data_IF_774804268024
#
_entry.id   IF_774804268024
#
_cell.length_a   1.000
_cell.length_b   1.000
_cell.length_c   1.000
_cell.angle_alpha   90.00
_cell.angle_beta   90.00
_cell.angle_gamma   90.00
#
_symmetry.space_group_name_H-M   'P 1'
#
loop_
_entity.id
_entity.type
_entity.pdbx_description
1 polymer ?
#
# COMPACT_ATOMS: atom_id res chain seq x y z
N UNK A 1 12.31 7.97 -2.36
CA UNK A 1 11.75 7.66 -3.30
C UNK A 1 11.28 9.28 -4.07
N UNK A 2 11.74 9.16 -5.05
CA UNK A 2 11.83 9.77 -6.51
C UNK A 2 9.92 9.86 -6.95
N UNK A 3 9.31 10.69 -7.50
CA UNK A 3 7.65 10.53 -7.70
C UNK A 3 7.63 10.03 -9.01
N UNK A 4 8.45 9.49 -9.94
CA UNK A 4 8.71 8.39 -10.40
C UNK A 4 8.42 7.00 -10.42
N UNK A 5 9.54 6.39 -9.61
CA UNK A 5 9.45 5.93 -8.42
C UNK A 5 8.01 4.96 -8.08
N UNK A 6 7.57 6.14 -7.00
CA UNK A 6 6.01 5.75 -6.68
C UNK A 6 4.84 5.98 -7.61
N UNK A 7 4.92 6.38 -9.12
CA UNK A 7 4.09 6.30 -9.69
C UNK A 7 4.07 4.92 -10.82
N UNK A 8 5.42 4.52 -10.72
CA UNK A 8 5.54 3.00 -11.06
C UNK A 8 5.29 2.35 -10.20
N UNK A 9 5.60 2.09 -9.12
CA UNK A 9 4.87 1.28 -7.81
C UNK A 9 3.65 1.19 -7.99
N UNK A 10 2.74 2.54 -7.82
CA UNK A 10 1.00 2.30 -7.51
C UNK A 10 0.41 1.75 -9.35
N UNK A 11 1.27 2.08 -10.50
CA UNK A 11 1.02 1.24 -11.63
C UNK A 11 0.70 -0.03 -11.53
N UNK A 12 2.21 -0.58 -11.28
CA UNK A 12 2.82 -1.88 -10.51
C UNK A 12 1.55 -2.71 -9.95
N UNK A 13 1.17 -2.12 -8.22
CA UNK A 13 0.05 -2.48 -7.43
C UNK A 13 -1.07 -2.92 -7.99
N UNK A 14 -1.58 -1.72 -9.36
CA UNK A 14 -3.13 -2.05 -9.47
C UNK A 14 -2.85 -2.94 -10.74
N UNK A 15 -1.57 -2.85 -11.40
CA UNK A 15 -1.50 -4.23 -12.92
C UNK A 15 -1.61 -5.76 -11.90
N UNK A 16 -0.99 -6.02 -10.54
CA UNK A 16 -0.93 -7.05 -10.51
C UNK A 16 -1.96 -7.48 -9.12
N UNK A 17 -2.60 -6.53 -8.72
CA UNK A 17 -3.83 -6.74 -7.73
C UNK A 17 -4.44 -5.98 -8.27
N UNK A 18 -6.17 -6.28 -7.96
CA UNK A 18 -7.33 -6.03 -7.96
C UNK A 18 -8.03 -4.31 -7.19
N UNK A 19 -6.23 -3.44 -7.03
CA UNK A 19 -7.28 -2.68 -6.50
C UNK A 19 -7.50 -1.35 -7.48
N UNK A 20 -8.63 -0.96 -7.12
CA UNK A 20 -9.11 -0.12 -7.71
C UNK A 20 -8.94 1.52 -7.34
N UNK A 21 -8.58 2.04 -6.26
CA UNK A 21 -7.99 2.92 -5.59
C UNK A 21 -6.77 2.70 -5.11
N UNK A 22 -5.72 3.38 -5.19
CA UNK A 22 -4.22 3.02 -4.55
C UNK A 22 -4.40 4.55 -3.45
N UNK A 23 -4.28 4.61 -1.87
CA UNK A 23 -4.65 5.70 -1.49
C UNK A 23 -3.09 5.79 -0.22
N UNK A 24 -2.42 6.95 -0.93
CA UNK A 24 -0.73 6.80 -0.28
C UNK A 24 -1.23 7.94 0.99
N UNK A 25 -0.78 7.47 1.87
CA UNK A 25 -0.35 8.02 3.96
C UNK A 25 1.29 8.47 3.78
N UNK A 26 1.40 8.95 5.17
CA UNK A 26 2.99 9.83 5.43
C UNK A 26 3.54 10.38 4.37
N UNK A 27 4.51 10.14 4.40
CA UNK A 27 5.86 11.23 3.84
C UNK A 27 5.67 11.15 2.67
N UNK A 28 5.52 10.35 1.74
CA UNK A 28 5.23 9.87 0.42
C UNK A 28 4.27 10.73 -0.24
N UNK A 29 3.02 10.85 0.40
CA UNK A 29 1.66 11.62 0.24
C UNK A 29 2.20 13.36 0.13
N UNK A 30 3.30 13.86 0.44
CA UNK A 30 3.78 15.26 -0.11
C UNK A 30 4.03 15.41 -1.34
N UNK A 31 4.28 14.55 -2.39
CA UNK A 31 3.96 14.46 -3.59
C UNK A 31 2.77 14.74 -4.30
N UNK A 32 1.75 14.77 -3.78
CA UNK A 32 0.20 15.26 -4.00
C UNK A 32 0.85 16.82 -4.21
N UNK A 33 1.34 17.37 -3.05
CA UNK A 33 1.39 18.95 -2.84
C UNK A 33 1.98 19.81 -3.15
N UNK A 34 3.56 19.46 -3.09
CA UNK A 34 4.56 19.66 -3.70
C UNK A 34 4.60 20.76 -4.84
N UNK A 35 5.18 21.78 -4.96
CA UNK A 35 4.97 22.55 -6.23
C UNK A 35 6.47 22.58 -6.49
N UNK A 36 6.78 22.13 -7.45
CA UNK A 36 8.31 22.30 -8.01
C UNK A 36 9.29 21.32 -7.42
N UNK A 37 10.37 21.83 -6.98
CA UNK A 37 11.75 20.98 -6.40
C UNK A 37 11.57 20.75 -4.69
N UNK A 38 10.36 21.04 -4.09
CA UNK A 38 10.72 21.33 -2.70
C UNK A 38 9.66 19.80 -2.21
N UNK A 39 10.45 19.22 -2.25
CA UNK A 39 9.91 17.47 -2.01
C UNK A 39 11.29 17.12 -0.40
N UNK A 40 11.18 17.45 0.72
CA UNK A 40 12.07 16.56 1.50
C UNK A 40 13.06 16.08 1.24
N UNK A 41 14.36 16.28 1.96
CA UNK A 41 15.20 15.10 1.48
C UNK A 41 15.02 13.42 2.07
N UNK A 42 14.39 13.81 2.89
CA UNK A 42 14.00 12.45 3.95
C UNK A 42 13.12 11.73 3.37
N UNK A 43 11.65 12.02 2.66
CA UNK A 43 10.85 11.47 1.46
C UNK A 43 11.50 11.46 0.14
N UNK A 44 12.88 11.79 0.12
CA UNK A 44 13.56 11.36 -1.24
C UNK A 44 14.09 10.18 -0.93
N UNK A 45 14.65 10.05 0.35
CA UNK A 45 15.18 8.69 1.02
C UNK A 45 14.53 7.78 1.09
N UNK A 46 13.92 7.90 1.52
CA UNK A 46 13.08 6.66 1.76
C UNK A 46 12.33 5.83 0.89
N UNK A 47 12.51 4.84 1.19
CA UNK A 47 12.36 3.41 0.35
C UNK A 47 11.07 3.01 -0.08
N UNK A 48 10.42 3.52 0.91
CA UNK A 48 8.84 2.83 1.87
C UNK A 48 7.68 3.81 1.11
N UNK A 49 6.85 3.55 0.77
CA UNK A 49 5.38 3.89 0.32
C UNK A 49 4.09 3.37 1.44
N UNK A 50 3.74 4.00 2.37
CA UNK A 50 2.14 3.45 2.85
C UNK A 50 1.40 3.17 2.08
N UNK A 51 0.41 1.94 1.55
CA UNK A 51 -0.44 1.66 0.93
C UNK A 51 -1.89 1.63 2.16
N UNK A 52 -2.56 2.53 1.94
CA UNK A 52 -3.76 2.60 2.35
C UNK A 52 -4.66 1.86 1.83
N UNK A 53 -5.06 0.56 2.57
CA UNK A 53 -6.11 -0.59 1.76
C UNK A 53 -7.53 -0.67 2.70
N UNK A 54 -8.34 0.02 2.06
CA UNK A 54 -9.87 0.06 3.13
C UNK A 54 -11.10 -0.86 2.60
N UNK A 55 -11.51 -1.16 3.28
CA UNK A 55 -12.97 -2.48 3.48
C UNK A 55 -12.46 -3.84 2.67
N UNK A 56 -12.79 -4.05 1.32
CA UNK A 56 -12.80 -5.62 0.79
C UNK A 56 -10.68 -5.30 -0.02
N UNK A 57 -10.33 -4.25 0.16
CA UNK A 57 -9.13 -4.40 -0.27
C UNK A 57 -8.23 -4.93 0.72
N UNK A 58 -8.52 -5.05 2.26
CA UNK A 58 -7.94 -5.01 3.55
C UNK A 58 -7.38 -6.91 2.87
N UNK A 59 -7.93 -7.66 2.36
CA UNK A 59 -7.81 -9.43 2.25
C UNK A 59 -6.69 -8.78 1.27
N UNK A 60 -6.49 -7.79 0.65
CA UNK A 60 -5.14 -7.82 -0.24
C UNK A 60 -3.72 -8.13 0.45
N UNK A 61 -3.66 -7.21 1.69
CA UNK A 61 -2.64 -7.20 2.80
C UNK A 61 -1.32 -8.00 2.46
N UNK A 62 -1.58 -9.61 2.28
CA UNK A 62 -0.81 -10.50 2.82
C UNK A 62 -0.15 -10.12 1.46
N UNK A 63 -0.39 -10.12 0.18
CA UNK A 63 -0.60 -9.83 -1.45
C UNK A 63 0.34 -8.88 -1.01
N UNK A 64 -0.10 -7.89 -1.13
CA UNK A 64 0.86 -6.79 -0.93
C UNK A 64 2.08 -6.80 0.04
N UNK A 65 2.27 -7.28 0.63
CA UNK A 65 3.13 -7.99 1.61
C UNK A 65 4.58 -9.04 0.88
N UNK A 66 3.75 -9.58 0.39
CA UNK A 66 4.72 -10.78 -0.73
C UNK A 66 5.28 -10.05 -1.70
N UNK A 67 4.01 -9.41 -2.44
CA UNK A 67 5.01 -9.05 -3.74
C UNK A 67 5.59 -7.99 -3.92
N UNK A 68 5.63 -6.79 -2.66
CA UNK A 68 5.81 -5.22 -3.14
C UNK A 68 6.70 -4.89 -1.67
N UNK A 69 6.64 -5.70 -0.37
CA UNK A 69 6.91 -5.73 0.95
C UNK A 69 8.74 -5.80 0.88
N UNK A 70 9.29 -5.66 2.23
CA UNK A 70 10.83 -5.85 2.49
C UNK A 70 11.30 -7.17 1.78
N UNK A 71 10.76 -8.32 2.00
CA UNK A 71 11.28 -9.72 1.19
C UNK A 71 10.81 -9.82 -0.36
N UNK A 72 10.23 -8.37 -1.00
CA UNK A 72 10.09 -8.90 -2.28
C UNK A 72 11.03 -8.83 -3.37
N UNK A 73 10.95 -9.20 -4.62
CA UNK A 73 11.60 -9.22 -5.35
C UNK A 73 11.63 -7.95 -6.36
N UNK A 74 10.32 -7.39 -5.89
CA UNK A 74 10.10 -5.82 -6.12
C UNK A 74 10.99 -5.00 -5.66
N UNK A 75 11.62 -5.13 -4.64
CA UNK A 75 12.42 -4.01 -3.94
C UNK A 75 13.94 -4.50 -4.22
N UNK A 76 14.23 -5.91 -4.57
CA UNK A 76 15.49 -6.00 -5.58
C UNK A 76 15.79 -5.29 -7.09
N UNK A 77 14.62 -5.72 -7.57
CA UNK A 77 14.77 -4.75 -9.01
C UNK A 77 14.67 -3.31 -9.07
N UNK A 78 13.38 -2.63 -8.11
CA UNK A 78 12.85 -1.19 -8.42
C UNK A 78 13.64 -0.18 -7.00
N UNK A 79 13.96 -1.08 -5.95
CA UNK A 79 14.63 -0.37 -5.07
C UNK A 79 13.70 0.49 -3.85
N UNK A 80 12.43 0.01 -4.50
CA UNK A 80 11.16 0.71 -2.96
C UNK A 80 10.19 -0.44 -3.03
N UNK A 81 9.83 0.02 -1.66
CA UNK A 81 8.74 -1.29 -1.00
C UNK A 81 6.83 -0.35 -0.77
N UNK A 82 6.53 -0.98 -0.54
CA UNK A 82 5.06 -0.61 -0.49
C UNK A 82 4.36 -1.69 1.13
N UNK A 83 4.01 -0.69 2.06
CA UNK A 83 3.79 -1.43 3.56
C UNK A 83 1.70 -1.36 3.33
N UNK A 84 1.75 -2.26 3.18
CA UNK A 84 -0.11 -2.30 3.36
C UNK A 84 -0.37 -2.02 5.07
N UNK A 85 -0.98 -0.60 5.10
CA UNK A 85 -1.87 -0.72 6.59
C UNK A 85 -3.02 -0.31 5.81
N UNK A 86 -3.76 -0.40 7.41
CA UNK A 86 -5.28 0.23 6.99
C UNK A 86 -6.04 -0.52 8.25
N UNK A 87 -7.52 -0.71 8.32
CA UNK A 87 -8.59 -1.62 8.72
C UNK A 87 -9.22 -2.01 7.95
N UNK A 88 -9.73 -3.23 8.00
CA UNK A 88 -10.45 -4.33 7.28
C UNK A 88 -10.76 -5.48 7.75
N UNK A 89 -11.84 -5.83 7.17
CA UNK A 89 -12.62 -7.19 7.99
C UNK A 89 -11.82 -8.41 7.25
N UNK A 90 -11.14 -8.80 7.47
CA UNK A 90 -10.60 -10.56 7.15
C UNK A 90 -11.96 -11.24 7.10
N UNK A 91 -12.45 -11.22 5.88
CA UNK A 91 -13.87 -11.75 5.89
C UNK A 91 -13.78 -13.47 6.91
N UNK A 92 -12.06 -14.09 6.27
CA UNK A 92 -11.88 -15.64 6.00
C UNK A 92 -11.66 -15.69 7.54
N UNK A 93 -10.84 -14.91 8.06
CA UNK A 93 -10.42 -14.60 9.19
C UNK A 93 -11.52 -14.64 10.41
N UNK A 94 -12.65 -13.96 10.19
CA UNK A 94 -13.97 -13.75 11.08
C UNK A 94 -14.10 -14.61 10.90
N UNK A 95 -14.90 -15.07 10.14
CA UNK A 95 -15.87 -16.16 10.02
C UNK A 95 -15.12 -17.44 10.55
N UNK A 96 -13.60 -18.05 10.45
CA UNK A 96 -12.89 -18.72 11.50
C UNK A 96 -12.91 -18.71 13.20
N UNK A 97 -12.84 -17.28 13.60
CA UNK A 97 -12.86 -16.72 15.02
C UNK A 97 -13.87 -16.50 15.90
N UNK A 98 -15.36 -16.22 15.73
CA UNK A 98 -16.62 -16.39 16.07
C UNK A 98 -17.76 -17.08 14.97
N UNK A 99 -17.73 -17.71 14.32
CA UNK A 99 -19.29 -18.70 13.89
C UNK A 99 -20.22 -17.57 13.67
N UNK A 100 -20.23 -16.48 13.99
CA UNK A 100 -21.84 -16.07 13.84
C UNK A 100 -21.55 -14.09 12.94
N UNK A 101 -22.09 -13.77 11.95
CA UNK A 101 -21.87 -12.84 11.07
C UNK A 101 -22.68 -11.61 12.34
N UNK A 102 -22.33 -10.09 12.32
CA UNK A 102 -22.76 -9.45 13.07
C UNK A 102 -23.94 -8.83 11.90
N UNK A 103 -25.08 -9.13 12.84
CA UNK A 103 -26.64 -8.36 12.67
C UNK A 103 -26.04 -6.90 12.39
N UNK A 104 -26.02 -6.18 11.30
CA UNK A 104 -25.93 -5.08 11.00
C UNK A 104 -27.73 -4.62 11.06
N UNK A 105 -27.59 -3.80 12.21
CA UNK A 105 -28.89 -2.60 12.89
C UNK A 105 -28.71 -1.26 12.28
#
# INVERSE_FOLDING_TARGET
>A
MRRVELLDLVRDLRSRLEINRVVIAGSQAIHAVARGDFVPETTLRSIEADIVLVGEQFKLKGKVFQLFGMGSNYLAQHGVVADPIGQGLDIDQFNESTGELPELS
#
